data_IF_418185148721
#
_entry.id   IF_418185148721
#
_cell.length_a   1.000
_cell.length_b   1.000
_cell.length_c   1.000
_cell.angle_alpha   90.00
_cell.angle_beta   90.00
_cell.angle_gamma   90.00
#
_symmetry.space_group_name_H-M   'P 1'
#
loop_
_entity.id
_entity.type
_entity.pdbx_description
1 polymer ?
#
# COMPACT_ATOMS: atom_id res chain seq x y z
N UNK A 1 22.46 15.01 -21.92
CA UNK A 1 21.06 15.41 -22.08
C UNK A 1 19.97 14.03 -21.42
N UNK A 2 20.22 14.44 -20.01
CA UNK A 2 19.31 13.53 -18.74
C UNK A 2 18.12 13.94 -18.91
N UNK A 3 17.16 12.54 -19.59
CA UNK A 3 15.92 12.37 -19.40
C UNK A 3 15.29 11.62 -18.21
N UNK A 4 15.63 12.57 -17.13
CA UNK A 4 15.14 12.32 -15.57
C UNK A 4 13.42 12.59 -16.00
N UNK A 5 12.94 12.06 -16.75
CA UNK A 5 11.58 12.47 -16.58
C UNK A 5 10.49 10.76 -16.54
N UNK A 6 10.40 11.24 -15.28
CA UNK A 6 8.91 9.99 -14.77
C UNK A 6 8.39 10.09 -13.68
N UNK A 7 8.72 10.43 -12.82
CA UNK A 7 8.74 9.89 -11.07
C UNK A 7 8.39 10.98 -10.45
N UNK A 8 8.55 12.26 -10.38
CA UNK A 8 8.32 13.66 -9.58
C UNK A 8 6.59 14.14 -10.35
N UNK A 9 5.99 13.18 -10.93
CA UNK A 9 5.07 14.13 -11.58
C UNK A 9 3.39 13.19 -11.58
N UNK A 10 3.54 12.28 -10.62
CA UNK A 10 1.95 11.67 -10.30
C UNK A 10 0.99 12.71 -9.40
N UNK A 11 0.63 13.46 -10.06
CA UNK A 11 -1.00 13.91 -9.69
C UNK A 11 -1.32 13.44 -9.15
N UNK A 12 -1.08 13.13 -7.97
CA UNK A 12 -2.11 12.40 -6.64
C UNK A 12 -2.72 13.02 -5.60
N UNK A 13 -4.03 13.03 -5.58
CA UNK A 13 -4.96 13.83 -4.38
C UNK A 13 -5.02 13.15 -3.33
N UNK A 14 -3.60 13.06 -2.78
CA UNK A 14 -3.94 12.68 -1.23
C UNK A 14 -4.89 12.91 -0.24
N UNK A 15 -5.34 13.58 -0.54
CA UNK A 15 -6.96 14.08 -0.07
C UNK A 15 -7.99 13.16 -0.06
N UNK A 16 -8.25 12.70 -0.99
CA UNK A 16 -9.07 12.00 -1.36
C UNK A 16 -8.36 10.23 -1.55
N UNK A 17 -7.68 9.75 -0.51
CA UNK A 17 -7.23 8.77 -0.29
C UNK A 17 -7.59 8.10 1.01
N UNK A 18 -8.92 7.70 0.46
CA UNK A 18 -9.40 6.82 1.88
C UNK A 18 -9.10 5.52 2.82
N UNK A 19 -9.68 5.06 3.82
CA UNK A 19 -9.41 3.87 4.80
C UNK A 19 -10.63 3.14 3.96
N UNK A 20 -9.78 1.77 3.68
CA UNK A 20 -10.46 0.40 2.95
C UNK A 20 -10.83 -0.74 4.68
N UNK A 21 -11.91 -1.04 4.33
CA UNK A 21 -12.87 -1.96 5.65
C UNK A 21 -11.39 -3.46 5.15
N UNK A 22 -11.24 -4.07 6.01
CA UNK A 22 -11.93 -4.07 7.46
C UNK A 22 -11.49 -3.15 8.74
N UNK A 23 -12.14 -1.56 8.71
CA UNK A 23 -12.01 -0.87 9.43
C UNK A 23 -12.64 -0.76 10.55
N UNK A 24 -11.84 -0.71 11.39
CA UNK A 24 -13.25 -1.13 13.28
C UNK A 24 -12.52 0.48 13.52
N UNK A 25 -13.06 1.78 13.28
CA UNK A 25 -13.18 2.49 13.65
C UNK A 25 -13.05 3.10 15.20
N UNK A 26 -13.48 1.83 16.43
CA UNK A 26 -12.87 1.70 17.58
C UNK A 26 -11.34 1.23 18.40
N UNK A 27 -10.57 0.68 16.93
CA UNK A 27 -9.30 0.26 16.86
C UNK A 27 -8.69 1.59 16.80
N UNK A 28 -8.91 2.87 17.40
CA UNK A 28 -7.89 3.39 16.73
C UNK A 28 -6.31 4.57 16.83
N UNK A 29 -5.73 2.97 17.42
CA UNK A 29 -4.07 2.85 17.32
C UNK A 29 -3.50 2.47 16.18
N UNK A 30 -4.18 1.48 15.34
CA UNK A 30 -2.95 1.45 13.93
C UNK A 30 -3.24 2.20 13.51
N UNK A 31 -3.32 3.39 12.66
CA UNK A 31 -2.92 4.29 12.19
C UNK A 31 -2.54 5.45 12.98
N UNK A 32 -1.05 6.01 12.96
CA UNK A 32 -0.61 6.82 14.40
C UNK A 32 -0.82 8.36 13.44
N UNK A 33 -0.80 8.26 12.60
CA UNK A 33 -1.19 9.39 11.75
C UNK A 33 -2.28 9.61 10.81
N UNK A 34 -2.30 9.50 9.28
CA UNK A 34 -3.91 9.53 8.25
C UNK A 34 -3.34 8.74 7.30
N UNK A 35 -4.19 8.36 6.45
CA UNK A 35 -4.38 7.19 5.49
C UNK A 35 -2.73 8.14 4.09
N UNK A 36 -3.47 9.77 4.09
CA UNK A 36 -2.72 10.45 3.26
C UNK A 36 -1.13 10.41 3.69
N UNK A 37 -0.36 10.77 4.98
CA UNK A 37 0.67 10.19 4.96
C UNK A 37 1.13 8.78 5.04
N UNK A 38 0.53 7.90 5.11
CA UNK A 38 0.56 6.09 4.64
C UNK A 38 0.96 6.35 2.99
N UNK A 39 0.37 6.63 2.30
CA UNK A 39 0.47 7.70 1.29
C UNK A 39 1.66 7.53 0.58
N UNK A 40 2.11 8.89 0.81
CA UNK A 40 2.94 10.04 0.64
C UNK A 40 4.44 8.97 1.17
N UNK A 41 4.48 8.06 2.28
CA UNK A 41 5.38 7.45 2.72
C UNK A 41 5.91 6.16 1.78
N UNK A 42 4.39 5.15 1.25
CA UNK A 42 4.52 4.71 0.06
C UNK A 42 5.23 4.97 -0.92
N UNK A 43 4.48 6.06 -1.33
CA UNK A 43 5.18 6.62 -2.66
C UNK A 43 6.29 6.74 -3.18
N UNK A 44 6.92 7.03 -1.45
CA UNK A 44 8.82 6.94 -1.94
C UNK A 44 9.65 5.89 -2.50
N UNK A 45 8.51 4.73 -2.18
CA UNK A 45 9.06 3.57 -2.59
C UNK A 45 9.19 3.15 -4.16
N UNK A 46 10.10 2.39 -4.50
CA UNK A 46 10.47 2.66 -5.99
C UNK A 46 9.38 1.46 -7.00
N UNK A 47 8.74 0.35 -5.94
CA UNK A 47 8.06 -0.61 -6.76
C UNK A 47 6.85 0.07 -6.50
N UNK A 48 5.94 0.84 -5.59
CA UNK A 48 5.21 1.57 -5.72
C UNK A 48 4.36 2.53 -6.65
N UNK A 49 5.78 3.09 -7.02
CA UNK A 49 5.54 3.90 -7.82
C UNK A 49 5.37 3.27 -9.50
N UNK A 50 6.94 2.11 -9.84
CA UNK A 50 6.22 1.52 -10.78
C UNK A 50 5.24 0.48 -11.19
N UNK A 51 4.45 0.24 -10.13
CA UNK A 51 3.28 -0.48 -9.57
C UNK A 51 2.28 0.45 -10.81
N UNK A 52 2.07 1.37 -10.25
CA UNK A 52 0.94 2.86 -10.81
C UNK A 52 1.79 3.26 -12.23
N UNK A 53 2.91 3.36 -12.61
CA UNK A 53 3.43 3.56 -13.74
C UNK A 53 3.02 2.65 -14.67
N UNK A 54 3.04 1.11 -14.18
CA UNK A 54 2.14 0.19 -15.12
C UNK A 54 0.54 -0.07 -15.15
N UNK A 55 0.16 1.08 -14.64
CA UNK A 55 -1.38 0.91 -14.65
C UNK A 55 -2.13 0.85 -13.15
N UNK A 56 -1.37 0.64 -12.25
CA UNK A 56 -1.78 -0.01 -10.91
C UNK A 56 -2.93 1.28 -10.29
N UNK A 57 -4.01 0.88 -9.69
CA UNK A 57 -4.65 2.37 -9.03
C UNK A 57 -4.78 2.22 -7.63
N UNK A 58 -4.61 3.10 -6.86
CA UNK A 58 -4.23 3.72 -5.46
C UNK A 58 -6.18 2.96 -4.81
N UNK A 59 -5.99 2.44 -4.39
CA UNK A 59 -7.77 1.90 -4.02
C UNK A 59 -7.98 2.81 -2.60
N UNK A 60 -6.62 3.01 -1.74
CA UNK A 60 -6.90 3.68 -0.04
C UNK A 60 -5.88 2.95 0.70
N UNK A 61 -6.43 2.82 1.93
CA UNK A 61 -4.92 2.50 2.77
C UNK A 61 -5.98 1.57 3.85
N UNK A 62 -5.70 0.36 4.05
CA UNK A 62 -5.85 -0.96 4.63
C UNK A 62 -5.02 -0.88 5.95
N UNK A 63 -5.41 -1.91 6.65
CA UNK A 63 -4.90 -2.69 7.71
C UNK A 63 -4.45 -4.05 7.09
N UNK A 64 -2.96 -4.40 6.83
CA UNK A 64 -2.69 -5.67 6.15
C UNK A 64 -1.74 -6.33 7.11
N UNK A 65 -2.39 -7.50 6.85
CA UNK A 65 -1.25 -8.35 7.65
C UNK A 65 -0.65 -9.83 7.12
N UNK A 66 1.04 -9.50 7.07
CA UNK A 66 1.26 -10.38 6.23
C UNK A 66 1.41 -11.43 6.96
N UNK A 67 1.65 -13.18 6.64
CA UNK A 67 1.98 -13.87 7.81
C UNK A 67 3.44 -14.15 7.87
N UNK A 68 3.35 -13.76 9.18
CA UNK A 68 5.16 -14.02 9.74
C UNK A 68 5.41 -14.81 9.91
N UNK A 69 6.53 -15.26 9.46
CA UNK A 69 7.66 -15.90 9.86
C UNK A 69 7.92 -15.86 11.21
N UNK A 70 8.51 -17.41 11.46
CA UNK A 70 8.38 -17.17 13.08
C UNK A 70 9.74 -16.40 14.19
N UNK A 71 10.23 -15.60 12.95
CA UNK A 71 11.30 -14.94 14.03
C UNK A 71 11.48 -13.63 12.82
N UNK A 72 10.60 -12.99 12.26
CA UNK A 72 9.99 -11.52 12.21
C UNK A 72 9.75 -10.64 13.61
N UNK A 73 11.11 -9.46 13.58
CA UNK A 73 10.51 -8.86 15.50
C UNK A 73 9.65 -7.27 14.74
N UNK A 74 8.88 -7.04 13.73
CA UNK A 74 8.38 -6.32 12.64
C UNK A 74 6.62 -6.75 13.56
N UNK A 75 5.66 -5.57 13.73
CA UNK A 75 4.45 -6.04 13.82
C UNK A 75 3.84 -6.87 12.60
N UNK A 76 3.38 -8.07 12.89
CA UNK A 76 2.34 -8.71 12.09
C UNK A 76 1.60 -8.34 10.86
N UNK A 77 0.93 -7.08 11.07
CA UNK A 77 0.16 -6.16 11.00
C UNK A 77 0.39 -4.65 10.49
N UNK A 78 0.36 -3.85 9.56
CA UNK A 78 0.48 -2.92 9.58
C UNK A 78 -0.74 -1.88 9.06
N UNK A 79 -0.57 -0.77 8.73
CA UNK A 79 -0.64 0.05 7.72
C UNK A 79 -0.55 0.22 6.43
N UNK A 80 -1.43 -0.12 5.02
CA UNK A 80 -0.86 -0.51 3.79
C UNK A 80 -1.14 0.56 2.65
N UNK A 81 -1.02 0.95 1.89
CA UNK A 81 -1.19 1.45 0.81
C UNK A 81 -2.04 0.11 0.13
N UNK A 82 -2.79 0.05 -0.56
CA UNK A 82 -3.60 -0.93 -1.34
C UNK A 82 -3.87 -0.47 -2.81
N UNK A 83 -3.05 -0.98 -3.83
CA UNK A 83 -3.09 -0.75 -4.99
C UNK A 83 -3.60 -2.12 -6.24
N UNK A 84 -4.48 -1.76 -6.60
CA UNK A 84 -4.97 -2.88 -7.58
C UNK A 84 -4.59 -2.81 -8.83
N UNK A 85 -3.99 -3.82 -9.47
CA UNK A 85 -3.13 -4.01 -10.68
C UNK A 85 -3.52 -5.17 -11.41
N UNK A 86 -4.45 -4.83 -12.48
CA UNK A 86 -5.31 -6.25 -13.23
C UNK A 86 -6.14 -6.85 -12.15
N UNK A 87 -5.86 -8.44 -12.23
CA UNK A 87 -5.96 -9.26 -11.24
C UNK A 87 -5.80 -9.30 -10.10
N UNK A 88 -5.35 -8.41 -9.91
CA UNK A 88 -3.73 -8.41 -8.40
C UNK A 88 -4.41 -7.65 -7.53
N UNK A 89 -4.02 -7.92 -6.21
CA UNK A 89 -4.38 -6.35 -5.52
C UNK A 89 -2.73 -6.40 -4.46
N UNK A 90 -2.23 -5.17 -4.27
CA UNK A 90 -0.88 -5.54 -3.83
C UNK A 90 -0.99 -4.44 -2.70
N UNK A 91 -0.85 -4.64 -1.17
CA UNK A 91 -0.55 -3.90 -0.19
C UNK A 91 0.50 -4.03 0.27
N UNK A 92 1.37 -2.16 0.17
CA UNK A 92 2.51 -2.04 0.83
C UNK A 92 2.57 -1.82 1.95
N UNK A 93 2.94 -2.82 3.02
CA UNK A 93 2.95 -2.69 4.72
C UNK A 93 4.03 -0.77 4.91
N UNK A 94 3.46 -0.18 5.68
CA UNK A 94 4.26 0.78 5.98
C UNK A 94 4.48 1.23 7.48
N UNK A 95 5.38 1.41 7.72
CA UNK A 95 6.12 1.47 9.22
C UNK A 95 6.30 2.76 9.08
N UNK A 96 5.12 4.00 10.04
CA UNK A 96 5.18 5.03 9.92
C UNK A 96 6.43 5.83 10.63
N UNK A 97 6.66 4.80 11.68
CA UNK A 97 8.38 5.83 12.61
C UNK A 97 9.38 5.62 11.38
N UNK A 98 9.98 4.73 10.90
CA UNK A 98 10.52 4.21 10.21
C UNK A 98 10.57 5.08 8.64
N UNK A 99 9.30 5.56 8.04
CA UNK A 99 8.96 6.06 7.18
C UNK A 99 9.82 5.48 5.94
N UNK A 100 8.56 4.21 6.23
CA UNK A 100 9.29 3.01 4.85
C UNK A 100 8.28 2.04 4.50
N UNK A 101 7.90 1.70 3.24
CA UNK A 101 7.52 0.36 3.00
C UNK A 101 8.43 -1.12 3.89
N UNK A 102 7.96 -1.78 4.37
CA UNK A 102 8.41 -2.67 5.45
C UNK A 102 8.23 -3.80 4.64
N UNK A 103 6.76 -4.22 3.85
CA UNK A 103 6.59 -5.26 3.39
C UNK A 103 5.74 -5.82 2.53
N UNK A 104 5.38 -6.75 1.40
CA UNK A 104 4.54 -6.57 0.26
C UNK A 104 3.47 -7.54 0.30
N UNK A 105 2.37 -7.45 0.51
CA UNK A 105 1.41 -8.39 0.54
C UNK A 105 0.36 -8.41 -1.05
N UNK A 106 0.91 -9.93 -1.76
CA UNK A 106 -0.48 -9.67 -3.02
C UNK A 106 -1.00 -10.50 -3.09
N UNK A 107 -2.39 -10.33 -3.19
CA UNK A 107 -3.37 -11.07 -2.96
C UNK A 107 -3.70 -11.13 -4.75
N UNK A 108 -3.96 -12.57 -5.34
CA UNK A 108 -4.49 -12.23 -6.57
C UNK A 108 -5.52 -13.07 -6.58
N UNK A 109 -6.83 -12.21 -7.25
CA UNK A 109 -7.75 -12.39 -7.41
C UNK A 109 -8.16 -13.81 -8.63
N UNK A 110 -8.24 -14.80 -8.16
CA UNK A 110 -8.54 -15.81 -8.60
C UNK A 110 -9.88 -16.37 -9.06
N UNK A 111 -10.33 -15.43 -10.73
CA UNK A 111 -11.51 -15.57 -11.48
C UNK A 111 -11.64 -17.18 -11.45
N UNK A 112 -11.92 -18.01 -10.87
CA UNK A 112 -12.54 -19.15 -10.53
C UNK A 112 -12.68 -19.89 -11.91
N UNK A 113 -11.70 -19.80 -13.14
CA UNK A 113 -13.05 -20.16 -14.43
C UNK A 113 -13.64 -21.85 -14.15
N UNK A 114 -14.26 -21.69 -13.92
CA UNK A 114 -15.41 -22.73 -14.02
C UNK A 114 -15.11 -23.30 -15.27
N UNK A 115 -14.39 -24.45 -14.79
CA UNK A 115 -14.00 -25.48 -16.41
C UNK A 115 -15.47 -26.35 -15.75
#
# INVERSE_FOLDING_TARGET
>A
MELSQGVDNLDINYSAIEVLPPYDESESEWLKTDASNIAKIALKDNRVRQLIQEGGTIMGVTYSCHPTPENYDGPGCAPALRIQSGNKIVDFLVDEEKEVVVETVTEINQNTSTV
#
